data_IF_682743235885
#
_entry.id   IF_682743235885
#
_cell.length_a   1.000
_cell.length_b   1.000
_cell.length_c   1.000
_cell.angle_alpha   90.00
_cell.angle_beta   90.00
_cell.angle_gamma   90.00
#
_symmetry.space_group_name_H-M   'P 1'
#
loop_
_entity.id
_entity.type
_entity.pdbx_description
1 polymer ?
#
# COMPACT_ATOMS: atom_id res chain seq x y z
N UNK A 1 8.79 15.29 3.75
CA UNK A 1 8.91 13.47 3.45
C UNK A 1 7.83 13.04 2.54
N UNK A 2 8.57 12.78 1.45
CA UNK A 2 7.82 11.85 0.51
C UNK A 2 7.81 10.32 0.80
N UNK A 3 6.72 9.31 1.04
CA UNK A 3 6.41 8.08 1.22
C UNK A 3 5.88 7.44 0.08
N UNK A 4 6.46 6.28 -0.51
CA UNK A 4 6.03 5.72 -1.85
C UNK A 4 5.46 4.22 -1.16
N UNK A 5 4.65 3.73 -1.58
CA UNK A 5 4.30 2.33 -1.27
C UNK A 5 3.55 1.76 -2.80
N UNK A 6 4.56 0.96 -2.96
CA UNK A 6 4.10 -0.23 -4.27
C UNK A 6 2.83 -1.30 -3.39
N UNK A 7 2.19 -1.47 -3.38
CA UNK A 7 0.96 -2.49 -3.05
C UNK A 7 0.11 -2.91 -4.08
N UNK A 8 -0.42 -3.85 -3.77
CA UNK A 8 -1.48 -4.84 -4.84
C UNK A 8 -2.44 -4.21 -4.50
N UNK A 9 -3.53 -4.27 -5.57
CA UNK A 9 -4.81 -3.04 -5.66
C UNK A 9 -5.94 -4.01 -4.82
N UNK A 10 -6.49 -3.47 -5.29
CA UNK A 10 -7.97 -3.83 -4.33
C UNK A 10 -8.35 -3.42 -2.96
N UNK A 11 -7.39 -2.60 -2.59
CA UNK A 11 -8.08 -1.88 -0.92
C UNK A 11 -8.96 -1.20 -0.95
N UNK A 12 -9.88 -1.37 -0.28
CA UNK A 12 -11.11 0.14 0.16
C UNK A 12 -10.82 0.88 0.32
N UNK A 13 -11.53 2.75 0.14
CA UNK A 13 -10.75 3.75 0.35
C UNK A 13 -10.68 3.71 1.72
N UNK A 14 -11.33 3.22 2.53
CA UNK A 14 -11.08 3.42 3.98
C UNK A 14 -10.01 2.80 4.42
N UNK A 15 -10.02 1.95 3.94
CA UNK A 15 -8.53 1.07 4.59
C UNK A 15 -7.39 1.98 4.10
N UNK A 16 -7.49 2.67 3.27
CA UNK A 16 -6.14 3.88 2.27
C UNK A 16 -6.36 4.70 3.29
N UNK A 17 -7.80 5.55 3.25
CA UNK A 17 -7.82 6.44 4.62
C UNK A 17 -7.07 6.02 5.85
N UNK A 18 -7.39 5.07 6.56
CA UNK A 18 -6.58 4.69 8.04
C UNK A 18 -5.11 4.17 7.74
N UNK A 19 -4.90 3.62 6.50
CA UNK A 19 -3.17 4.05 6.22
C UNK A 19 -2.83 5.29 6.43
N UNK A 20 -3.15 6.10 5.39
CA UNK A 20 -3.11 7.51 5.70
C UNK A 20 -2.79 8.20 7.13
N UNK A 21 -3.73 8.00 8.02
CA UNK A 21 -4.10 8.41 9.24
C UNK A 21 -3.02 8.17 10.04
N UNK A 22 -3.01 6.46 10.14
CA UNK A 22 -1.57 5.85 11.25
C UNK A 22 -0.10 6.75 10.89
N UNK A 23 -0.18 6.67 9.48
CA UNK A 23 1.41 6.82 9.12
C UNK A 23 1.59 8.01 9.47
N UNK A 24 0.64 9.56 8.99
CA UNK A 24 1.09 10.76 9.50
C UNK A 24 1.00 10.56 11.18
N UNK A 25 0.19 10.23 11.69
CA UNK A 25 0.19 10.03 13.27
C UNK A 25 1.95 9.59 13.75
N UNK A 26 1.96 8.74 13.62
CA UNK A 26 3.88 7.90 13.60
C UNK A 26 4.52 8.19 12.73
N UNK A 27 4.67 8.68 12.04
CA UNK A 27 5.97 10.02 11.87
C UNK A 27 5.45 11.19 11.93
N UNK A 28 4.68 11.62 13.12
CA UNK A 28 4.39 13.01 14.00
C UNK A 28 4.90 12.18 14.95
N UNK A 29 4.92 10.90 15.84
CA UNK A 29 5.69 10.60 17.12
C UNK A 29 7.22 11.04 16.97
N UNK A 30 7.85 10.99 15.40
CA UNK A 30 9.34 11.25 15.26
C UNK A 30 9.54 12.51 15.02
N UNK A 31 8.61 13.80 15.19
CA UNK A 31 8.46 14.85 15.14
C UNK A 31 7.85 15.68 13.52
N UNK A 32 7.81 14.94 12.53
CA UNK A 32 7.80 15.00 11.21
C UNK A 32 6.65 15.95 11.43
N UNK A 33 5.83 17.24 11.05
CA UNK A 33 5.05 17.46 10.88
C UNK A 33 4.22 17.41 10.26
N UNK A 34 2.63 16.64 10.21
CA UNK A 34 1.56 16.19 9.34
C UNK A 34 1.44 17.28 7.69
N UNK A 35 1.64 18.30 7.55
CA UNK A 35 1.19 18.92 6.67
C UNK A 35 2.85 18.51 5.41
N UNK A 36 4.12 18.12 6.02
CA UNK A 36 5.39 17.62 5.65
C UNK A 36 5.19 16.34 5.12
N UNK A 37 4.22 15.82 5.40
CA UNK A 37 3.89 14.30 4.97
C UNK A 37 3.06 14.56 3.85
N UNK A 38 3.93 13.54 2.32
CA UNK A 38 3.08 13.24 1.14
C UNK A 38 3.16 11.62 1.19
N UNK A 39 1.93 11.14 1.03
CA UNK A 39 2.32 9.26 0.41
C UNK A 39 1.22 9.10 -0.81
N UNK A 40 2.04 8.20 -1.49
CA UNK A 40 1.85 8.15 -2.62
C UNK A 40 1.82 6.19 -2.92
N UNK A 41 0.23 5.77 -3.19
CA UNK A 41 0.32 4.20 -3.17
C UNK A 41 0.54 3.91 -5.11
N UNK A 42 1.42 2.92 -5.03
CA UNK A 42 1.37 2.81 -6.80
C UNK A 42 0.70 1.68 -6.43
N UNK A 43 -0.39 1.57 -6.96
CA UNK A 43 -1.47 0.27 -7.05
C UNK A 43 -0.91 -0.55 -8.67
N UNK A 44 -0.38 -1.49 -8.96
CA UNK A 44 -0.05 -2.48 -10.17
C UNK A 44 -0.68 -3.34 -10.10
N UNK A 45 -1.55 -3.54 -11.54
CA UNK A 45 -2.11 -4.71 -11.82
C UNK A 45 -1.11 -6.12 -11.35
N UNK A 46 -2.03 -7.05 -10.84
CA UNK A 46 -1.47 -8.41 -10.40
C UNK A 46 -0.18 -8.95 -11.66
N UNK A 47 -0.69 -8.75 -12.57
CA UNK A 47 -0.16 -9.24 -13.78
C UNK A 47 1.21 -8.65 -13.83
N UNK A 48 1.38 -7.45 -13.26
CA UNK A 48 2.57 -6.93 -13.15
C UNK A 48 3.79 -7.37 -12.32
N UNK A 49 3.34 -8.31 -11.15
CA UNK A 49 3.75 -8.64 -10.11
C UNK A 49 4.35 -10.13 -10.15
N UNK A 50 5.97 -10.43 -10.31
CA UNK A 50 6.41 -11.75 -10.15
C UNK A 50 6.28 -11.92 -8.57
N UNK A 51 6.13 -13.13 -7.98
CA UNK A 51 5.87 -13.39 -6.36
C UNK A 51 6.24 -14.51 -5.89
N UNK A 52 6.31 -15.63 -6.84
CA UNK A 52 6.29 -17.21 -7.12
C UNK A 52 6.59 -18.06 -7.99
N UNK A 53 7.51 -18.99 -7.82
CA UNK A 53 8.24 -20.00 -9.39
C UNK A 53 7.89 -19.00 -10.68
N UNK A 54 8.18 -17.51 -11.32
CA UNK A 54 8.24 -16.83 -12.31
C UNK A 54 6.87 -16.58 -12.36
N UNK A 55 5.52 -17.00 -12.09
CA UNK A 55 4.68 -16.17 -12.36
C UNK A 55 4.07 -15.24 -11.77
N UNK A 56 2.94 -14.13 -12.65
CA UNK A 56 2.30 -13.47 -12.44
C UNK A 56 1.70 -14.18 -11.33
N UNK A 57 1.20 -12.86 -10.56
CA UNK A 57 0.83 -12.78 -8.92
C UNK A 57 -1.02 -13.34 -9.29
N UNK A 58 -1.16 -12.62 -10.39
CA UNK A 58 -2.86 -12.95 -10.98
C UNK A 58 -3.03 -14.20 -10.95
N UNK A 59 -1.95 -15.60 -11.55
CA UNK A 59 -2.29 -16.93 -11.86
C UNK A 59 -1.53 -17.87 -10.49
N UNK A 60 -1.68 -16.85 -9.14
CA UNK A 60 -1.15 -17.89 -8.39
C UNK A 60 -2.57 -18.26 -7.25
N UNK A 61 -3.11 -18.51 -6.18
CA UNK A 61 -3.95 -18.11 -5.00
C UNK A 61 -2.76 -17.54 -3.87
N UNK A 62 -3.32 -16.01 -3.48
CA UNK A 62 -2.84 -15.43 -2.96
C UNK A 62 -2.47 -16.12 -1.45
N UNK A 63 -3.83 -16.35 -1.23
CA UNK A 63 -3.92 -16.80 0.19
C UNK A 63 -4.78 -16.15 1.62
N UNK A 64 -5.31 -15.26 0.31
CA UNK A 64 -5.67 -13.57 1.63
C UNK A 64 -6.82 -12.66 0.61
N UNK A 65 -7.42 -12.32 0.94
CA UNK A 65 -8.89 -11.38 0.22
C UNK A 65 -7.72 -9.70 -0.07
N UNK A 66 -7.95 -9.54 -1.27
CA UNK A 66 -7.74 -8.21 -1.36
C UNK A 66 -8.14 -7.02 -0.87
N UNK A 67 -9.61 -7.44 -1.43
CA UNK A 67 -11.03 -6.44 -0.78
C UNK A 67 -10.93 -5.91 0.60
N UNK A 68 -10.10 -5.26 1.02
CA UNK A 68 -10.17 -4.93 2.20
C UNK A 68 -9.85 -3.35 2.92
#
# INVERSE_FOLDING_TARGET
MLVEITIFPGRLLEAKRKLYRLMVDRLGDLGILPDDVIIVLHELPLDNWEIRDGLPASDIDLGFDLNV
#
